data_IF_057026804534
#
_entry.id   IF_057026804534
#
_cell.length_a   1.000
_cell.length_b   1.000
_cell.length_c   1.000
_cell.angle_alpha   90.00
_cell.angle_beta   90.00
_cell.angle_gamma   90.00
#
_symmetry.space_group_name_H-M   'P 1'
#
loop_
_entity.id
_entity.type
_entity.pdbx_description
1 polymer ?
#
# COMPACT_ATOMS: atom_id res chain seq x y z
N UNK A 1 -1.88 27.16 -11.51
CA UNK A 1 -2.57 27.33 -9.92
C UNK A 1 -2.12 25.66 -9.02
N UNK A 2 -1.33 25.82 -8.26
CA UNK A 2 -1.14 24.58 -7.13
C UNK A 2 -2.21 24.54 -5.87
N UNK A 3 -2.97 23.70 -5.92
CA UNK A 3 -4.04 23.86 -4.76
C UNK A 3 -3.30 22.69 -3.78
N UNK A 4 -2.46 23.07 -2.77
CA UNK A 4 -2.03 22.28 -1.73
C UNK A 4 -3.97 22.22 -0.78
N UNK A 5 -4.34 20.87 -0.82
CA UNK A 5 -5.20 20.87 -0.07
C UNK A 5 -4.99 19.01 0.56
N UNK A 6 -4.41 18.89 1.46
CA UNK A 6 -3.74 17.54 1.87
C UNK A 6 -5.63 16.84 2.81
N UNK A 7 -6.17 18.01 3.45
CA UNK A 7 -7.41 18.07 4.08
C UNK A 7 -8.44 16.96 3.60
N UNK A 8 -8.92 18.15 2.42
CA UNK A 8 -9.84 17.56 1.54
C UNK A 8 -9.47 16.06 1.24
N UNK A 9 -8.55 15.90 0.70
CA UNK A 9 -8.47 14.29 0.55
C UNK A 9 -8.42 13.36 1.78
N UNK A 10 -8.17 13.76 3.18
CA UNK A 10 -8.01 13.06 4.55
C UNK A 10 -9.68 12.97 4.56
N UNK A 11 -10.44 14.40 4.58
CA UNK A 11 -11.64 13.52 4.06
C UNK A 11 -12.47 12.94 3.59
N UNK A 12 -12.24 12.64 1.69
CA UNK A 12 -12.54 11.67 1.31
C UNK A 12 -12.22 10.50 1.25
N UNK A 13 -11.12 10.07 1.87
CA UNK A 13 -11.12 8.92 2.09
C UNK A 13 -11.38 8.41 3.47
N UNK A 14 -12.04 9.54 4.58
CA UNK A 14 -12.93 8.38 5.32
C UNK A 14 -14.63 8.68 4.60
N UNK A 15 -14.75 9.16 3.40
CA UNK A 15 -15.96 8.83 2.53
C UNK A 15 -15.51 7.53 2.09
N UNK A 16 -15.08 7.13 1.79
CA UNK A 16 -14.02 6.03 0.92
C UNK A 16 -14.77 4.92 1.45
N UNK A 17 -14.75 4.65 2.72
CA UNK A 17 -15.50 3.63 3.36
C UNK A 17 -16.58 3.52 2.78
N UNK A 18 -17.41 4.00 2.98
CA UNK A 18 -18.89 4.73 2.90
C UNK A 18 -19.36 4.11 1.44
N UNK A 19 -18.10 4.71 -0.04
CA UNK A 19 -18.19 4.55 -1.50
C UNK A 19 -17.45 3.28 -1.36
N UNK A 20 -17.11 2.41 -0.51
CA UNK A 20 -16.82 1.31 -1.32
C UNK A 20 -17.79 0.12 -1.76
N UNK A 21 -19.24 0.54 -0.60
CA UNK A 21 -20.53 -0.23 -1.35
C UNK A 21 -21.16 0.14 -2.58
N UNK A 22 -20.42 0.98 -2.98
CA UNK A 22 -21.59 1.52 -4.90
C UNK A 22 -20.54 1.45 -6.08
N UNK A 23 -19.73 0.10 -5.97
CA UNK A 23 -18.63 -0.21 -6.95
C UNK A 23 -18.10 0.54 -7.72
N UNK A 24 -17.36 2.09 -7.54
CA UNK A 24 -16.57 2.77 -7.99
C UNK A 24 -15.30 2.28 -7.43
N UNK A 25 -14.32 1.69 -7.94
CA UNK A 25 -12.89 1.61 -8.12
C UNK A 25 -12.38 2.81 -8.48
N UNK A 26 -11.52 3.75 -7.55
CA UNK A 26 -10.57 4.55 -8.37
C UNK A 26 -9.64 4.09 -8.23
N UNK A 27 -9.31 3.01 -9.13
CA UNK A 27 -8.06 2.82 -9.30
C UNK A 27 -6.75 3.56 -9.54
N UNK A 28 -5.96 4.10 -9.07
CA UNK A 28 -4.99 4.70 -9.45
C UNK A 28 -4.03 3.94 -10.28
N UNK A 29 -3.10 4.49 -11.44
CA UNK A 29 -2.91 4.45 -12.27
C UNK A 29 -1.43 3.01 -12.12
N UNK A 30 -1.96 1.89 -10.90
CA UNK A 30 -1.05 0.85 -10.93
C UNK A 30 0.40 0.64 -12.22
N UNK A 31 1.34 0.54 -11.85
CA UNK A 31 2.35 -0.02 -13.09
C UNK A 31 2.27 -1.90 -13.09
N UNK A 32 2.73 -2.69 -14.41
CA UNK A 32 2.87 -3.68 -14.13
C UNK A 32 3.48 -4.33 -12.99
N UNK A 33 4.44 -3.64 -12.99
CA UNK A 33 5.89 -3.73 -12.22
C UNK A 33 5.17 -3.65 -10.63
N UNK A 34 4.85 -2.54 -10.25
CA UNK A 34 3.84 -2.62 -8.88
C UNK A 34 3.17 -3.44 -8.41
N UNK A 35 1.85 -3.82 -9.55
CA UNK A 35 0.97 -4.87 -9.76
C UNK A 35 1.26 -6.37 -9.54
N UNK A 36 2.76 -6.46 -10.06
CA UNK A 36 3.87 -7.85 -9.61
C UNK A 36 4.23 -7.45 -8.54
N UNK A 37 4.50 -6.64 -7.97
CA UNK A 37 5.40 -6.51 -6.70
C UNK A 37 3.79 -6.78 -5.19
N UNK A 38 2.90 -5.81 -5.61
CA UNK A 38 1.63 -6.45 -5.10
C UNK A 38 1.15 -8.10 -5.09
N UNK A 39 0.90 -8.73 -5.99
CA UNK A 39 0.79 -10.00 -6.22
C UNK A 39 1.80 -11.01 -5.19
N UNK A 40 3.02 -10.48 -5.38
CA UNK A 40 4.12 -11.48 -4.08
C UNK A 40 4.18 -11.40 -2.82
N UNK A 41 3.32 -9.56 -2.69
CA UNK A 41 3.50 -9.35 -1.06
C UNK A 41 2.46 -10.60 -0.69
N UNK A 42 1.19 -10.02 -1.16
CA UNK A 42 0.10 -11.23 -1.12
C UNK A 42 0.29 -12.56 -0.87
N UNK A 43 1.09 -13.06 -1.54
CA UNK A 43 1.59 -14.64 -1.70
C UNK A 43 2.35 -15.01 -0.24
N UNK A 44 3.04 -13.83 0.28
CA UNK A 44 4.08 -14.28 1.39
C UNK A 44 3.43 -14.37 2.43
N UNK A 45 3.83 -15.42 3.28
CA UNK A 45 3.12 -15.87 4.31
C UNK A 45 3.43 -15.25 5.76
N UNK A 46 4.47 -13.95 5.79
CA UNK A 46 4.54 -12.92 6.49
C UNK A 46 4.16 -11.65 6.29
N UNK A 47 2.98 -11.79 5.26
CA UNK A 47 2.47 -10.51 5.31
C UNK A 47 0.65 -11.20 4.90
N UNK A 48 -0.14 -10.10 5.73
CA UNK A 48 -1.47 -10.02 5.76
C UNK A 48 -2.84 -9.43 4.53
N UNK A 49 -1.98 -8.53 4.16
CA UNK A 49 -2.40 -7.60 3.34
C UNK A 49 -1.12 -6.76 2.61
N UNK A 50 -1.46 -6.39 0.99
CA UNK A 50 -0.42 -5.01 0.12
C UNK A 50 -1.37 -4.40 -0.48
N UNK A 51 -1.30 -2.73 -1.02
CA UNK A 51 -1.99 -2.19 -1.58
C UNK A 51 -0.79 -1.08 -1.86
N UNK A 52 -1.30 -0.56 -3.13
CA UNK A 52 -0.60 0.83 -3.83
C UNK A 52 -1.46 2.18 -3.54
N UNK A 53 -0.50 3.04 -3.22
CA UNK A 53 -0.81 4.58 -2.61
C UNK A 53 -0.12 5.24 -2.69
N UNK A 54 -0.24 6.11 -3.69
CA UNK A 54 0.63 7.54 -3.73
C UNK A 54 2.17 7.06 -4.34
N UNK A 55 2.06 6.04 -5.71
CA UNK A 55 3.02 5.75 -6.37
C UNK A 55 4.22 4.58 -5.98
N UNK A 56 3.41 4.60 -4.72
CA UNK A 56 4.20 3.33 -3.45
C UNK A 56 3.35 1.90 -3.35
N UNK A 57 4.07 0.76 -3.41
CA UNK A 57 3.47 -0.02 -2.73
C UNK A 57 3.77 -0.37 -1.13
N UNK A 58 2.91 -0.71 -0.10
CA UNK A 58 3.15 -1.19 0.93
C UNK A 58 2.30 -2.10 1.42
N UNK A 59 3.11 -3.33 2.28
CA UNK A 59 2.41 -4.04 2.89
C UNK A 59 2.53 -3.90 4.37
N UNK A 60 1.04 -5.11 4.78
CA UNK A 60 0.88 -4.88 6.44
C UNK A 60 1.03 -6.18 6.41
N UNK A 61 2.38 -6.44 7.50
CA UNK A 61 2.99 -8.08 8.21
C UNK A 61 1.70 -8.19 9.11
N UNK A 62 2.30 -9.40 9.25
CA UNK A 62 1.21 -10.29 10.37
C UNK A 62 1.26 -9.72 11.61
N UNK A 63 2.53 -9.01 12.05
CA UNK A 63 2.68 -8.50 12.93
C UNK A 63 1.73 -6.91 13.41
N UNK A 64 1.30 -6.60 12.01
CA UNK A 64 0.20 -5.06 12.23
C UNK A 64 1.28 -4.03 11.90
N UNK A 65 2.30 -4.35 11.50
CA UNK A 65 3.64 -3.36 11.01
C UNK A 65 3.14 -3.11 9.57
N UNK A 66 3.18 -1.77 9.11
CA UNK A 66 2.93 -1.26 7.49
C UNK A 66 4.40 -0.76 7.10
N UNK A 67 4.78 -1.43 6.26
CA UNK A 67 6.12 -1.71 5.85
C UNK A 67 6.05 -1.05 4.37
N UNK A 68 7.06 -0.23 3.58
CA UNK A 68 7.13 -0.08 2.28
C UNK A 68 8.01 -0.76 1.73
N UNK A 69 7.64 -0.99 0.50
CA UNK A 69 8.47 -2.07 -1.05
C UNK A 69 8.63 -0.80 -1.99
N UNK A 70 9.99 -1.53 -2.17
CA UNK A 70 10.30 -1.18 -3.87
C UNK A 70 9.88 -2.62 -4.88
N UNK A 71 10.17 -2.31 -6.25
CA UNK A 71 9.78 -3.42 -6.97
C UNK A 71 10.82 -4.92 -7.17
N UNK A 72 12.42 -3.93 -6.43
CA UNK A 72 13.53 -4.59 -6.56
C UNK A 72 13.97 -5.26 -5.60
N UNK A 73 12.80 -4.82 -4.23
CA UNK A 73 12.79 -5.21 -2.98
C UNK A 73 13.14 -7.02 -2.75
N UNK A 74 13.88 -7.81 -1.52
CA UNK A 74 13.87 -9.14 -1.33
C UNK A 74 13.04 -8.58 -0.13
N UNK A 75 11.46 -9.27 0.07
CA UNK A 75 10.51 -9.14 0.86
C UNK A 75 11.05 -9.73 2.08
N UNK A 76 11.78 -10.84 2.12
CA UNK A 76 12.15 -11.64 3.63
C UNK A 76 13.17 -10.34 4.32
N UNK A 77 14.43 -9.83 3.48
CA UNK A 77 15.31 -8.56 3.62
C UNK A 77 14.46 -7.57 4.13
N UNK A 78 13.84 -6.75 3.66
CA UNK A 78 13.12 -6.11 4.07
C UNK A 78 12.31 -5.93 5.49
N UNK A 79 11.56 -6.92 5.62
CA UNK A 79 10.72 -7.43 7.03
C UNK A 79 11.79 -7.56 8.06
N UNK A 80 12.97 -8.16 8.04
CA UNK A 80 13.98 -8.51 8.77
C UNK A 80 14.60 -6.85 9.32
N UNK A 81 14.72 -6.34 7.96
CA UNK A 81 15.64 -4.79 8.59
C UNK A 81 15.15 -3.81 9.37
N UNK A 82 13.13 -3.81 9.42
CA UNK A 82 12.44 -3.37 9.58
C UNK A 82 11.81 -3.34 10.87
N UNK A 83 12.25 -5.13 11.64
CA UNK A 83 12.52 -5.81 12.86
C UNK A 83 13.18 -4.88 13.18
N UNK A 84 13.85 -5.33 13.71
CA UNK A 84 15.68 -4.88 13.87
C UNK A 84 16.32 -3.74 13.86
N UNK A 85 15.83 -2.92 12.78
CA UNK A 85 15.83 -1.48 12.61
C UNK A 85 15.69 -0.40 13.16
N UNK A 86 15.25 0.12 14.46
CA UNK A 86 14.68 0.27 15.44
C UNK A 86 14.83 0.76 16.42
#
# INVERSE_FOLDING_TARGET
MKLMNNSAKSNLMKKRKAMKAAGNRIADDVTKLNSGLISRLTLHHNIDSAWFFKGLVYGLTTKQERVKFDIYDNIDNVIETFRFGK
#
